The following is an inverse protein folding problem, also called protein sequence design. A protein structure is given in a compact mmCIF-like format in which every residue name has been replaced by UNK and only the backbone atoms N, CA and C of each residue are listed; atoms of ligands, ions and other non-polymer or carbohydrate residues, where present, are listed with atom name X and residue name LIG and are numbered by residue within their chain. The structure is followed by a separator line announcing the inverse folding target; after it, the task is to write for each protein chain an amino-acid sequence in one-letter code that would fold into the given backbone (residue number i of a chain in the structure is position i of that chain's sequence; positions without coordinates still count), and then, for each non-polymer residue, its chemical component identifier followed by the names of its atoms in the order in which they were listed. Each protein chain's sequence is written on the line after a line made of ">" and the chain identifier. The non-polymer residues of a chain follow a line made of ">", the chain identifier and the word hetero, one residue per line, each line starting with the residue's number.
data_IF_159834546975
#
_entry.id   IF_159834546975
#
_cell.length_a   1.000
_cell.length_b   1.000
_cell.length_c   1.000
_cell.angle_alpha   90.00
_cell.angle_beta   90.00
_cell.angle_gamma   90.00
#
_symmetry.space_group_name_H-M   'P 1'
#
loop_
_entity.id
_entity.type
_entity.pdbx_description
1 polymer ?
#
# COMPACT_ATOMS: atom_id res chain seq x y z
N UNK A 1 -11.03 6.27 3.76
CA UNK A 1 -10.25 7.19 4.61
C UNK A 1 -8.89 7.77 3.42
N UNK A 2 -8.70 8.88 3.33
CA UNK A 2 -7.58 9.51 2.84
C UNK A 2 -7.59 11.02 2.97
N UNK A 3 -7.21 11.74 1.83
CA UNK A 3 -7.18 13.21 1.64
C UNK A 3 -8.41 13.71 0.96
N UNK A 4 -8.37 14.90 -0.09
CA UNK A 4 -9.21 15.48 -0.70
C UNK A 4 -10.21 16.33 -0.25
N UNK A 5 -9.97 16.86 0.97
CA UNK A 5 -11.21 17.94 1.67
C UNK A 5 -11.37 19.01 0.51
N UNK A 6 -10.52 19.46 0.24
CA UNK A 6 -10.84 20.19 -0.92
C UNK A 6 -12.24 20.26 -2.09
N UNK A 7 -12.15 18.33 -2.61
CA UNK A 7 -13.86 18.18 -3.64
C UNK A 7 -14.74 17.98 -2.71
N UNK A 8 -14.73 17.68 -1.46
CA UNK A 8 -15.92 17.93 -0.39
C UNK A 8 -16.52 18.80 0.01
N UNK A 9 -15.70 20.24 -0.08
CA UNK A 9 -16.32 21.40 0.56
C UNK A 9 -16.00 22.13 -0.89
N UNK A 10 -17.38 23.53 -0.63
CA UNK A 10 -17.63 24.23 -1.54
C UNK A 10 -16.79 25.74 -1.49
N UNK A 11 -16.42 25.90 -2.57
CA UNK A 11 -15.83 27.53 -2.59
C UNK A 11 -16.62 28.14 -1.84
N UNK A 12 -15.36 28.89 -1.02
CA UNK A 12 -15.75 29.74 0.53
C UNK A 12 -15.61 29.54 1.81
N UNK A 13 -15.87 28.02 1.91
CA UNK A 13 -15.36 27.33 3.11
C UNK A 13 -13.92 27.11 3.18
N UNK A 14 -13.60 27.74 4.08
CA UNK A 14 -11.88 27.50 4.43
C UNK A 14 -11.19 26.09 4.86
N UNK A 15 -10.07 25.76 4.34
CA UNK A 15 -10.01 24.26 5.14
C UNK A 15 -9.61 24.26 6.70
N UNK A 16 -9.53 23.45 7.57
CA UNK A 16 -9.80 23.51 8.77
C UNK A 16 -8.14 23.37 8.87
N UNK A 17 -7.03 23.27 8.29
CA UNK A 17 -5.80 23.02 8.18
C UNK A 17 -4.91 24.13 7.73
N UNK A 18 -5.56 23.97 7.15
CA UNK A 18 -4.61 25.65 5.33
C UNK A 18 -5.93 26.34 5.66
N UNK A 19 -5.79 27.40 6.60
CA UNK A 19 -6.85 28.13 6.62
C UNK A 19 -6.89 29.51 5.44
N UNK A 20 -5.60 29.68 4.70
CA UNK A 20 -5.87 30.00 3.12
C UNK A 20 -6.46 29.58 2.40
N UNK A 21 -6.46 27.98 2.57
CA UNK A 21 -7.11 27.59 1.44
C UNK A 21 -8.34 27.40 1.56
N UNK A 22 -9.26 27.12 0.63
CA UNK A 22 -10.91 27.39 0.43
C UNK A 22 -11.27 25.62 -0.47
N UNK A 23 -12.78 25.38 -0.43
CA UNK A 23 -13.04 24.18 -1.14
C UNK A 23 -13.59 24.54 -2.92
N UNK A 24 -13.49 23.56 -3.45
CA UNK A 24 -13.12 23.73 -4.77
C UNK A 24 -14.63 23.45 -5.26
N UNK A 25 -15.57 23.08 -4.73
CA UNK A 25 -16.71 22.91 -5.10
C UNK A 25 -17.76 23.90 -6.08
N UNK A 26 -17.93 24.28 -6.41
CA UNK A 26 -18.55 25.16 -7.67
C UNK A 26 -20.40 25.20 -7.54
N UNK A 27 -20.69 24.12 -7.07
CA UNK A 27 -22.03 23.94 -6.83
C UNK A 27 -23.11 24.10 -5.51
N UNK A 28 -21.76 25.03 -4.44
CA UNK A 28 -22.52 24.97 -3.16
C UNK A 28 -22.58 23.52 -2.34
N UNK A 29 -22.17 22.79 -2.41
CA UNK A 29 -22.73 22.18 -1.94
C UNK A 29 -21.50 21.37 -0.80
N UNK A 30 -21.72 21.65 0.33
CA UNK A 30 -21.05 20.52 1.17
C UNK A 30 -21.15 19.11 1.43
N UNK A 31 -20.63 18.57 0.86
CA UNK A 31 -20.70 17.24 0.77
C UNK A 31 -20.45 16.12 2.26
N UNK A 32 -19.72 17.06 3.15
CA UNK A 32 -19.14 16.26 4.47
C UNK A 32 -20.27 16.03 5.06
N UNK A 33 -21.07 17.69 5.06
CA UNK A 33 -22.44 17.56 5.87
C UNK A 33 -23.41 17.01 5.31
N UNK A 34 -23.52 16.70 4.29
CA UNK A 34 -24.87 16.24 2.98
C UNK A 34 -24.78 14.28 3.77
N UNK A 35 -23.14 13.89 3.92
CA UNK A 35 -23.05 12.52 4.08
C UNK A 35 -23.61 12.32 5.67
N UNK A 36 -23.12 13.42 6.76
CA UNK A 36 -23.30 13.12 8.30
C UNK A 36 -24.74 13.14 8.01
N UNK A 37 -25.16 13.92 7.27
CA UNK A 37 -26.87 14.08 7.59
C UNK A 37 -27.81 13.21 7.30
N UNK A 38 -26.81 12.66 5.85
CA UNK A 38 -27.82 11.03 5.15
C UNK A 38 -27.80 9.80 6.36
N UNK A 39 -26.74 9.76 6.54
CA UNK A 39 -26.49 8.48 7.77
C UNK A 39 -27.34 8.85 8.90
N UNK A 40 -27.29 10.37 9.89
CA UNK A 40 -27.81 10.70 10.90
C UNK A 40 -29.55 10.14 10.36
N UNK A 41 -30.47 10.57 8.98
CA UNK A 41 -31.76 10.39 8.88
C UNK A 41 -31.53 8.79 8.78
N UNK A 42 -30.87 8.14 8.26
CA UNK A 42 -31.18 6.83 8.28
C UNK A 42 -30.84 5.34 9.75
N UNK A 43 -30.48 6.36 11.10
CA UNK A 43 -30.58 5.72 11.53
C UNK A 43 -29.40 5.64 12.08
N UNK A 44 -28.06 6.09 11.94
CA UNK A 44 -26.69 4.88 11.57
C UNK A 44 -25.94 6.16 12.38
N UNK A 45 -25.05 6.09 13.34
CA UNK A 45 -23.82 6.24 14.31
C UNK A 45 -22.98 6.77 12.96
N UNK A 46 -22.70 8.07 12.84
CA UNK A 46 -21.96 8.88 11.40
C UNK A 46 -20.49 9.66 12.37
N UNK A 47 -19.36 9.37 12.30
CA UNK A 47 -18.16 9.92 12.58
C UNK A 47 -17.71 11.00 11.47
N UNK A 48 -17.58 12.26 11.11
CA UNK A 48 -16.19 12.56 10.50
C UNK A 48 -15.03 13.45 11.45
N UNK A 49 -13.77 13.05 10.54
CA UNK A 49 -12.29 13.31 11.52
C UNK A 49 -11.93 13.93 10.29
N UNK A 50 -10.84 14.60 10.57
CA UNK A 50 -9.83 15.28 9.31
C UNK A 50 -8.53 15.63 10.10
N UNK A 51 -7.96 14.61 11.73
CA UNK A 51 -6.64 14.74 11.90
C UNK A 51 -6.28 13.69 12.59
N UNK A 52 -5.26 13.58 13.78
CA UNK A 52 -4.96 12.56 14.19
C UNK A 52 -5.46 12.22 15.28
N UNK A 53 -5.64 13.16 16.22
CA UNK A 53 -6.09 13.64 17.32
C UNK A 53 -7.71 13.13 17.06
N UNK A 54 -8.44 13.89 16.20
CA UNK A 54 -9.75 13.22 16.14
C UNK A 54 -10.06 11.84 16.01
N UNK A 55 -8.94 11.61 14.96
CA UNK A 55 -8.78 9.70 14.80
C UNK A 55 -8.64 8.93 15.67
N UNK A 56 -7.85 9.05 16.78
CA UNK A 56 -7.51 8.53 17.74
C UNK A 56 -8.51 8.68 19.01
N UNK A 57 -9.70 9.20 18.94
CA UNK A 57 -10.63 9.35 19.86
C UNK A 57 -11.99 8.50 19.49
N UNK A 58 -12.05 7.81 18.12
CA UNK A 58 -13.05 6.98 17.08
C UNK A 58 -13.37 5.68 17.78
N UNK A 59 -14.33 5.61 18.89
CA UNK A 59 -14.71 4.46 19.00
C UNK A 59 -14.98 3.53 18.09
N UNK A 60 -14.42 2.35 17.62
CA UNK A 60 -14.67 1.71 16.77
C UNK A 60 -15.56 0.72 16.72
N UNK A 61 -15.76 0.65 18.07
CA UNK A 61 -17.17 -0.36 18.58
C UNK A 61 -18.80 0.23 18.59
N UNK A 62 -18.52 1.87 18.44
CA UNK A 62 -19.89 2.04 18.16
C UNK A 62 -20.10 3.47 16.80
N UNK A 63 -19.41 3.35 16.41
CA UNK A 63 -19.01 3.86 15.03
C UNK A 63 -19.53 3.22 14.23
N UNK A 64 -20.57 3.48 13.12
CA UNK A 64 -21.12 2.52 11.97
C UNK A 64 -20.35 3.07 10.67
N UNK A 65 -19.90 4.15 10.56
CA UNK A 65 -19.57 5.16 9.44
C UNK A 65 -18.73 5.95 9.36
N UNK A 66 -17.45 5.73 9.16
CA UNK A 66 -16.62 6.68 9.79
C UNK A 66 -15.88 7.72 8.16
N UNK A 67 -16.00 8.90 8.24
CA UNK A 67 -15.54 9.45 7.10
C UNK A 67 -14.13 9.93 7.69
N UNK A 68 -12.79 9.63 7.03
CA UNK A 68 -11.31 10.40 7.61
C UNK A 68 -11.02 11.06 6.04
N UNK A 69 -10.96 12.64 6.39
CA UNK A 69 -9.80 13.04 5.27
C UNK A 69 -9.13 14.27 5.77
N UNK A 70 -8.01 13.42 5.53
CA UNK A 70 -6.82 13.95 6.86
C UNK A 70 -5.96 15.29 6.35
N UNK A 71 -6.02 15.63 4.64
CA UNK A 71 -5.59 16.41 3.87
C UNK A 71 -6.21 17.02 3.09
N UNK A 72 -6.04 18.09 3.10
CA UNK A 72 -6.61 19.33 1.46
C UNK A 72 -6.51 18.36 0.01
N UNK A 73 -5.53 17.90 -0.35
CA UNK A 73 -5.41 17.22 -1.53
C UNK A 73 -5.00 15.65 -0.68
N UNK A 74 -4.22 15.14 -1.65
CA UNK A 74 -3.32 13.42 -0.99
C UNK A 74 -2.84 14.17 0.17
N UNK A 75 -2.99 13.32 1.00
CA UNK A 75 -1.86 13.09 1.91
C UNK A 75 -0.21 13.20 2.04
N UNK A 76 0.28 13.90 2.89
CA UNK A 76 1.61 14.02 2.67
C UNK A 76 2.28 12.53 2.83
N UNK A 77 3.62 12.65 1.67
CA UNK A 77 4.70 10.88 2.01
C UNK A 77 4.37 10.56 3.53
N UNK A 78 4.44 9.58 3.24
CA UNK A 78 4.97 8.70 5.17
C UNK A 78 6.14 9.33 5.36
N UNK A 79 7.14 9.57 4.72
CA UNK A 79 8.23 10.13 5.15
C UNK A 79 8.62 11.43 5.61
N UNK A 80 7.69 12.25 4.94
CA UNK A 80 7.44 14.41 5.52
C UNK A 80 6.29 14.09 6.55
N UNK A 81 5.59 13.27 6.85
CA UNK A 81 4.07 12.89 7.43
C UNK A 81 4.50 13.70 8.99
N UNK A 82 3.86 14.70 9.53
CA UNK A 82 3.32 15.38 10.88
C UNK A 82 2.91 14.16 11.36
N UNK A 83 3.64 13.14 12.31
CA UNK A 83 3.58 11.98 12.81
C UNK A 83 2.50 12.98 14.58
N UNK A 84 2.55 13.78 14.65
CA UNK A 84 2.01 14.40 15.84
C UNK A 84 1.01 14.30 15.87
N UNK A 85 0.03 14.82 17.08
CA UNK A 85 -1.42 14.49 17.04
C UNK A 85 -1.97 15.62 15.84
N UNK A 86 -1.76 16.65 15.87
CA UNK A 86 -2.36 17.79 14.61
C UNK A 86 -1.53 17.32 13.01
N UNK A 87 -1.33 15.79 13.18
CA UNK A 87 -0.79 15.47 12.16
C UNK A 87 -1.74 14.31 11.47
N UNK A 88 -1.12 13.62 10.72
CA UNK A 88 -1.91 12.52 10.01
C UNK A 88 -1.89 11.05 10.76
N UNK A 89 -2.95 9.84 10.90
CA UNK A 89 -3.00 8.55 10.93
C UNK A 89 -1.80 7.92 9.55
N UNK A 90 -1.02 6.61 10.07
CA UNK A 90 -0.40 6.14 8.70
C UNK A 90 -1.19 5.37 7.85
N UNK A 91 -1.42 4.73 7.29
CA UNK A 91 -2.01 3.93 6.29
C UNK A 91 -1.87 2.70 6.57
N UNK A 92 -0.72 1.90 7.97
CA UNK A 92 -1.39 1.10 8.76
C UNK A 92 -2.80 1.68 10.27
N UNK A 93 -2.51 2.61 10.17
CA UNK A 93 -3.11 3.04 11.38
C UNK A 93 -4.97 3.14 10.83
N UNK A 94 -4.47 3.69 9.86
CA UNK A 94 -5.92 3.85 8.84
C UNK A 94 -6.95 2.56 8.60
N UNK A 95 -5.73 1.23 8.78
CA UNK A 95 -6.35 0.27 7.66
C UNK A 95 -6.30 -1.02 8.91
N UNK A 96 -6.23 -0.35 10.19
CA UNK A 96 -6.25 -1.16 11.49
C UNK A 96 -7.91 -0.49 11.77
N UNK A 97 -7.86 0.51 11.73
CA UNK A 97 -9.15 1.56 12.35
C UNK A 97 -10.60 1.05 10.98
N UNK A 98 -10.42 0.94 10.20
CA UNK A 98 -11.26 0.27 9.24
C UNK A 98 -11.78 -0.98 9.45
N UNK A 99 -10.29 -1.82 9.66
CA UNK A 99 -10.78 -3.24 10.21
C UNK A 99 -11.54 -3.41 11.15
N UNK A 100 -11.15 -2.87 12.29
CA UNK A 100 -12.05 -2.43 13.31
C UNK A 100 -13.53 -2.28 13.31
N UNK A 101 -13.70 -1.10 12.41
CA UNK A 101 -15.26 -0.83 12.08
C UNK A 101 -16.18 -1.47 11.39
N UNK A 102 -15.18 -2.62 10.48
CA UNK A 102 -16.06 -3.14 9.24
C UNK A 102 -16.31 -4.79 9.78
N UNK A 103 -15.30 -5.26 10.39
CA UNK A 103 -15.59 -6.80 11.27
C UNK A 103 -16.57 -6.55 12.29
N UNK A 104 -17.59 -5.41 12.54
CA UNK A 104 -18.66 -5.91 12.81
C UNK A 104 -19.49 -6.61 11.99
N UNK A 105 -19.91 -6.30 10.92
CA UNK A 105 -20.54 -6.69 9.69
C UNK A 105 -20.52 -8.53 10.04
N UNK A 106 -21.27 -9.20 10.38
CA UNK A 106 -21.43 -11.11 10.27
C UNK A 106 -21.36 -11.54 8.89
N UNK A 107 -21.83 -10.27 8.05
CA UNK A 107 -21.99 -11.01 6.55
C UNK A 107 -20.56 -10.57 5.66
N UNK A 108 -19.96 -10.53 6.55
CA UNK A 108 -18.29 -9.72 5.95
C UNK A 108 -18.46 -8.69 5.08
N UNK A 109 -17.17 -8.12 4.62
CA UNK A 109 -16.81 -7.04 4.39
C UNK A 109 -16.08 -6.85 3.04
N UNK A 110 -15.73 -5.87 2.30
CA UNK A 110 -14.48 -5.16 1.54
C UNK A 110 -13.53 -4.58 1.88
N UNK A 111 -12.64 -4.63 2.12
CA UNK A 111 -11.71 -3.40 2.49
C UNK A 111 -10.67 -2.91 1.25
N UNK A 112 -10.55 -1.73 1.03
CA UNK A 112 -9.43 -1.31 0.04
C UNK A 112 -8.41 -0.23 0.31
N UNK A 113 -7.30 -1.21 0.68
CA UNK A 113 -6.43 0.09 0.97
C UNK A 113 -5.02 0.10 -0.05
N UNK A 114 -5.17 1.59 -0.39
CA UNK A 114 -3.97 1.91 -1.50
C UNK A 114 -2.59 2.88 -0.94
N UNK A 115 -1.62 2.53 -1.32
CA UNK A 115 -0.88 3.45 -1.00
C UNK A 115 -0.35 4.32 -2.56
N UNK A 116 -1.02 5.21 -2.78
CA UNK A 116 -1.05 5.74 -4.11
C UNK A 116 -0.24 6.66 -4.19
N UNK A 117 0.82 7.13 -3.23
CA UNK A 117 1.65 8.28 -3.16
C UNK A 117 2.83 7.58 -3.65
N UNK A 118 3.19 6.09 -3.41
CA UNK A 118 3.85 5.30 -4.47
C UNK A 118 4.03 6.05 -5.56
N UNK A 119 2.71 5.48 -6.48
CA UNK A 119 3.00 6.66 -8.03
C UNK A 119 3.67 7.80 -7.95
N UNK A 120 2.93 8.66 -7.38
CA UNK A 120 3.46 10.22 -7.33
C UNK A 120 5.07 10.66 -7.35
N UNK A 121 5.67 9.57 -6.59
CA UNK A 121 6.94 9.94 -6.29
C UNK A 121 7.69 9.53 -6.97
N UNK A 122 7.42 8.47 -8.02
CA UNK A 122 7.78 7.65 -9.00
C UNK A 122 7.91 8.81 -10.23
N UNK A 123 6.32 9.50 -10.24
CA UNK A 123 6.28 10.86 -11.31
C UNK A 123 7.25 11.50 -10.84
N UNK A 124 8.13 11.53 -9.72
CA UNK A 124 8.74 12.75 -9.49
C UNK A 124 10.13 11.97 -9.93
N UNK A 125 10.31 10.94 -10.13
CA UNK A 125 11.46 10.61 -10.18
C UNK A 125 12.28 10.62 -8.34
N UNK A 126 11.54 10.06 -7.67
CA UNK A 126 11.81 10.53 -6.39
C UNK A 126 11.97 9.37 -5.54
N UNK A 127 12.88 8.34 -5.70
CA UNK A 127 12.88 6.58 -5.37
C UNK A 127 13.15 6.76 -3.55
N UNK A 128 13.81 7.83 -3.04
CA UNK A 128 13.76 7.75 -1.65
C UNK A 128 12.26 7.54 -0.78
N UNK A 129 11.19 8.89 -1.51
CA UNK A 129 9.96 8.73 -0.99
C UNK A 129 9.66 7.64 -1.82
N UNK A 130 9.35 7.04 -3.03
CA UNK A 130 8.85 6.00 -2.85
C UNK A 130 8.85 4.32 -2.83
N UNK A 131 10.29 4.44 -2.41
CA UNK A 131 10.86 3.13 -1.21
C UNK A 131 10.29 3.24 -0.12
N UNK A 132 9.77 4.40 0.89
CA UNK A 132 9.00 4.54 2.27
C UNK A 132 8.14 4.77 1.91
N UNK A 133 7.68 4.95 0.46
CA UNK A 133 5.75 4.61 0.43
C UNK A 133 5.77 2.88 1.02
N UNK A 134 6.44 2.23 0.21
CA UNK A 134 6.40 1.08 -0.21
C UNK A 134 6.56 0.23 1.21
N UNK A 135 7.44 0.67 2.30
CA UNK A 135 7.85 0.13 3.78
C UNK A 135 6.03 0.12 4.10
N UNK A 136 5.73 1.62 4.10
CA UNK A 136 3.93 1.92 4.60
C UNK A 136 3.29 1.12 4.21
N UNK A 137 3.03 0.55 3.02
CA UNK A 137 2.44 -0.32 2.29
C UNK A 137 2.66 -1.92 3.01
N UNK A 138 3.74 -2.29 2.89
CA UNK A 138 4.63 -3.32 3.73
C UNK A 138 3.52 -3.77 5.31
N UNK A 139 3.95 -2.67 5.57
CA UNK A 139 3.16 -2.78 7.26
C UNK A 139 2.06 -2.70 7.54
N UNK A 140 0.91 -2.09 6.28
CA UNK A 140 -0.18 -2.30 6.16
C UNK A 140 -0.43 -3.46 5.97
N UNK A 141 -0.32 -3.81 5.19
CA UNK A 141 -0.25 -5.57 4.10
C UNK A 141 -0.13 -6.00 5.70
N UNK A 142 1.01 -5.48 6.18
CA UNK A 142 1.47 -7.12 7.44
C UNK A 142 0.68 -7.13 8.78
N UNK A 143 0.60 -5.72 9.10
CA UNK A 143 -1.13 -4.97 10.02
C UNK A 143 -2.41 -6.03 9.76
N UNK A 144 -2.59 -5.96 8.29
CA UNK A 144 -4.10 -6.55 8.14
C UNK A 144 -3.63 -8.08 8.26
N UNK A 145 -2.75 -8.50 7.32
CA UNK A 145 -2.56 -9.89 7.63
C UNK A 145 -2.96 -10.74 8.95
N UNK A 146 -1.65 -10.13 9.62
CA UNK A 146 -1.99 -10.60 11.13
C UNK A 146 -3.42 -10.46 11.99
N UNK A 147 -4.11 -9.33 11.36
CA UNK A 147 -5.38 -9.31 11.83
C UNK A 147 -6.69 -10.18 11.66
N UNK A 148 -6.42 -10.56 10.92
CA UNK A 148 -7.78 -11.19 9.80
C UNK A 148 -7.27 -13.14 9.65
N UNK A 149 -8.78 -13.97 9.98
CA UNK A 149 -8.57 -15.20 10.05
C UNK A 149 -8.44 -15.62 8.57
N UNK A 150 -6.80 -16.08 8.22
CA UNK A 150 -6.91 -16.50 6.85
C UNK A 150 -7.79 -17.98 5.74
N UNK A 151 -8.70 -18.27 6.94
CA UNK A 151 -9.37 -19.70 6.77
C UNK A 151 -10.27 -18.59 5.63
N UNK A 152 -10.92 -17.37 6.14
CA UNK A 152 -12.57 -16.81 5.56
C UNK A 152 -12.29 -15.78 5.36
N UNK A 153 -11.03 -15.33 5.26
CA UNK A 153 -10.57 -13.96 4.15
C UNK A 153 -9.79 -13.96 3.40
N UNK A 154 -10.23 -13.78 2.18
CA UNK A 154 -8.85 -13.57 0.79
C UNK A 154 -8.39 -12.12 0.71
N UNK A 155 -7.21 -12.65 0.83
CA UNK A 155 -6.56 -10.91 0.41
C UNK A 155 -5.71 -11.18 -1.35
N UNK A 156 -5.63 -10.20 -1.46
CA UNK A 156 -4.92 -10.07 -2.59
C UNK A 156 -4.15 -8.65 -2.82
N UNK A 157 -2.63 -8.90 -3.14
CA UNK A 157 -1.84 -7.59 -2.82
C UNK A 157 -1.74 -7.40 -4.81
N UNK A 158 -1.83 -6.24 -5.37
CA UNK A 158 -1.20 -6.43 -6.39
C UNK A 158 -1.27 -4.48 -7.15
N UNK A 159 -0.93 -4.35 -8.23
CA UNK A 159 -0.63 -3.01 -8.76
C UNK A 159 -1.59 -2.97 -9.60
N UNK A 160 -1.96 -1.38 -9.67
CA UNK A 160 -2.33 -1.16 -11.21
C UNK A 160 -1.59 -1.06 -12.38
N UNK A 161 -0.21 -0.41 -12.50
CA UNK A 161 0.96 -0.49 -13.44
C UNK A 161 2.16 -0.15 -12.95
N UNK A 162 2.93 -0.65 -13.44
CA UNK A 162 4.39 -0.45 -12.65
C UNK A 162 4.59 0.86 -13.52
N UNK A 163 6.15 1.30 -13.63
CA UNK A 163 7.13 1.79 -13.62
C UNK A 163 7.85 2.58 -14.70
N UNK A 164 8.07 2.91 -15.27
CA UNK A 164 10.11 3.50 -15.89
C UNK A 164 11.24 3.47 -15.21
N UNK A 165 11.47 2.80 -14.12
CA UNK A 165 11.85 2.78 -13.08
C UNK A 165 13.00 1.33 -13.32
N UNK A 166 14.18 1.67 -13.21
CA UNK A 166 15.07 0.11 -13.63
C UNK A 166 16.03 0.14 -12.17
N UNK A 167 16.66 -0.43 -11.61
CA UNK A 167 17.65 -0.54 -10.43
C UNK A 167 19.01 -1.62 -11.07
N UNK A 168 20.17 -1.16 -10.73
CA UNK A 168 21.02 -2.22 -11.47
C UNK A 168 22.52 -2.02 -11.28
N UNK A 169 23.70 -2.15 -12.07
CA UNK A 169 24.71 -1.49 -12.15
C UNK A 169 25.63 -2.90 -12.06
N UNK A 170 27.04 -2.27 -12.52
CA UNK A 170 28.06 -4.01 -12.89
C UNK A 170 28.86 -3.89 -10.82
N UNK A 171 28.64 -2.91 -10.59
CA UNK A 171 29.24 -2.81 -9.16
C UNK A 171 28.12 -2.78 -7.66
N UNK A 172 27.11 -3.03 -7.65
CA UNK A 172 26.06 -3.48 -6.51
C UNK A 172 26.50 -4.31 -5.87
N UNK A 173 27.18 -4.99 -5.27
CA UNK A 173 27.15 -5.69 -4.58
C UNK A 173 26.27 -6.50 -3.64
N UNK A 174 25.93 -7.30 -2.68
CA UNK A 174 25.43 -7.65 -2.00
C UNK A 174 25.28 -7.11 -0.57
N UNK A 175 24.20 -6.34 -0.25
CA UNK A 175 24.43 -4.98 1.31
C UNK A 175 24.89 -3.25 0.70
N UNK A 176 25.05 -3.19 -1.07
CA UNK A 176 24.83 -2.06 -1.33
C UNK A 176 23.56 -1.52 -1.33
N UNK A 177 23.54 0.09 -0.19
CA UNK A 177 22.33 0.39 -0.62
C UNK A 177 21.68 1.06 -1.72
N UNK A 178 20.15 0.50 -1.88
CA UNK A 178 19.63 0.41 -3.12
C UNK A 178 19.37 2.11 -3.61
N UNK A 179 19.62 2.97 -2.57
CA UNK A 179 19.36 4.81 -2.93
C UNK A 179 20.55 4.44 -3.16
N UNK A 180 21.96 4.06 -3.14
CA UNK A 180 23.57 4.18 -3.26
C UNK A 180 23.81 4.22 -4.70
N UNK A 181 25.01 4.60 -4.27
CA UNK A 181 25.65 4.62 -6.67
C UNK A 181 25.75 2.96 -6.38
N UNK A 182 26.26 2.81 -7.81
CA UNK A 182 27.21 1.96 -8.28
C UNK A 182 29.03 2.23 -7.83
N UNK A 183 29.73 1.19 -7.07
CA UNK A 183 30.56 1.51 -7.03
C UNK A 183 32.20 1.52 -8.12
N UNK A 184 31.39 1.09 -9.46
CA UNK A 184 32.35 1.37 -10.28
C UNK A 184 31.66 2.43 -11.49
N UNK A 185 32.12 3.25 -11.82
CA UNK A 185 32.43 4.34 -12.36
C UNK A 185 32.05 3.88 -13.78
N UNK A 186 30.60 4.85 -14.53
CA UNK A 186 30.05 4.73 -16.20
C UNK A 186 31.87 4.92 -16.54
N UNK A 187 32.17 3.50 -17.69
CA UNK A 187 33.51 3.45 -18.39
C UNK A 187 32.99 4.78 -19.47
N UNK A 188 32.10 5.06 -19.80
CA UNK A 188 31.91 6.17 -20.98
C UNK A 188 32.10 7.24 -20.37
N UNK A 189 32.03 7.76 -19.37
CA UNK A 189 31.69 8.86 -18.62
C UNK A 189 32.57 9.34 -17.39
N UNK A 190 33.66 8.32 -16.76
CA UNK A 190 34.03 8.49 -15.70
C UNK A 190 33.52 9.04 -14.40
N UNK A 191 32.32 8.61 -14.45
CA UNK A 191 31.23 9.06 -13.43
C UNK A 191 30.38 7.81 -12.78
N UNK A 192 30.31 7.98 -11.45
CA UNK A 192 29.25 6.90 -10.80
C UNK A 192 27.61 7.24 -11.07
N UNK A 193 26.92 6.72 -10.78
CA UNK A 193 25.37 6.63 -11.21
C UNK A 193 25.26 5.91 -10.00
N UNK A 194 23.46 6.49 -9.14
CA UNK A 194 22.84 5.83 -8.80
C UNK A 194 22.11 4.16 -9.30
N UNK A 195 22.15 3.78 -8.54
CA UNK A 195 21.73 1.93 -8.44
C UNK A 195 20.36 2.08 -9.11
N UNK A 196 19.16 3.15 -8.94
CA UNK A 196 18.42 3.75 -9.41
C UNK A 196 18.49 4.28 -10.40
N UNK A 197 17.85 4.19 -11.36
CA UNK A 197 17.45 5.06 -12.84
C UNK A 197 15.67 4.82 -13.34
N UNK A 198 15.50 6.25 -13.97
CA UNK A 198 14.69 6.18 -14.92
C UNK A 198 14.49 6.35 -16.13
N UNK A 199 13.48 5.80 -16.57
CA UNK A 199 13.32 6.22 -18.30
C UNK A 199 13.01 7.18 -19.07
N UNK A 200 12.42 7.93 -18.28
CA UNK A 200 11.31 9.32 -18.30
C UNK A 200 11.43 10.28 -17.26
N UNK A 201 11.24 11.19 -16.73
CA UNK A 201 11.18 12.28 -15.79
C UNK A 201 11.70 13.21 -15.30
N UNK A 202 11.35 13.78 -14.57
CA UNK A 202 12.20 15.32 -14.21
C UNK A 202 13.59 14.91 -14.00
N UNK A 203 13.79 14.21 -13.37
CA UNK A 203 15.34 13.58 -13.17
C UNK A 203 16.65 13.91 -14.53
N UNK A 204 15.73 14.04 -15.55
CA UNK A 204 16.83 13.64 -16.21
C UNK A 204 17.72 15.11 -16.64
N UNK A 205 19.17 14.57 -16.84
CA UNK A 205 20.57 15.71 -16.50
C UNK A 205 21.12 15.68 -18.03
N UNK A 206 21.69 17.08 -18.35
CA UNK A 206 22.35 17.29 -19.66
C UNK A 206 23.50 16.59 -18.92
N UNK A 207 24.27 16.42 -20.40
CA UNK A 207 25.79 15.70 -19.84
C UNK A 207 26.97 16.47 -18.81
N UNK A 208 26.78 17.85 -18.91
CA UNK A 208 27.42 19.05 -17.98
C UNK A 208 26.55 18.53 -16.83
N UNK A 209 25.62 18.40 -16.28
CA UNK A 209 24.85 18.29 -15.06
C UNK A 209 24.99 17.02 -14.55
N UNK A 210 25.36 15.71 -15.38
CA UNK A 210 25.71 14.68 -14.69
C UNK A 210 26.75 14.87 -13.55
N UNK A 211 28.16 15.72 -14.19
CA UNK A 211 29.17 15.98 -13.16
C UNK A 211 29.11 16.51 -11.91
N UNK A 212 27.83 16.87 -11.65
CA UNK A 212 27.83 17.28 -10.19
C UNK A 212 26.91 16.50 -9.30
N UNK A 213 26.42 15.42 -10.02
CA UNK A 213 25.48 14.70 -8.89
C UNK A 213 26.03 13.71 -7.70
N UNK A 214 27.67 12.91 -8.36
CA UNK A 214 28.21 12.12 -7.28
C UNK A 214 28.36 13.21 -6.04
N UNK A 215 28.30 14.73 -5.84
CA UNK A 215 28.59 14.89 -4.69
C UNK A 215 27.21 15.36 -3.86
N UNK A 216 26.08 14.93 -4.19
CA UNK A 216 24.93 14.91 -3.48
C UNK A 216 24.84 13.17 -2.65
N UNK A 217 23.95 13.56 -1.60
CA UNK A 217 23.72 12.10 -1.20
C UNK A 217 22.43 11.43 -1.84
N UNK A 218 22.77 10.46 -2.72
CA UNK A 218 21.35 9.86 -3.35
C UNK A 218 20.02 9.02 -2.83
N UNK A 219 20.80 9.18 -1.67
CA UNK A 219 19.51 8.82 -0.59
C UNK A 219 19.34 9.73 0.56
N UNK A 220 19.16 10.87 -0.04
CA UNK A 220 18.32 12.29 0.60
C UNK A 220 17.24 12.48 -0.15
N UNK A 221 16.11 12.43 0.69
CA UNK A 221 14.34 12.79 0.75
C UNK A 221 14.08 13.62 -0.93
N UNK A 222 15.59 15.18 -0.78
CA UNK A 222 15.39 15.87 -1.99
C UNK A 222 16.10 15.28 -2.88
N UNK A 223 17.03 14.28 -2.89
CA UNK A 223 17.28 13.61 -4.63
C UNK A 223 16.46 13.24 -5.14
N UNK A 224 16.88 13.27 -6.79
CA UNK A 224 15.76 13.35 -7.85
C UNK A 224 16.66 12.33 -8.76
N UNK A 225 16.51 10.99 -8.97
CA UNK A 225 17.23 9.86 -9.78
C UNK A 225 17.19 10.41 -11.37
N UNK A 226 18.76 10.10 -12.34
CA UNK A 226 18.39 9.94 -13.46
C UNK A 226 17.61 9.19 -14.43
N UNK A 227 17.03 10.25 -15.19
CA UNK A 227 16.38 9.65 -16.37
C UNK A 227 16.71 9.87 -17.70
N UNK A 228 16.21 8.78 -18.54
CA UNK A 228 17.00 9.38 -19.97
C UNK A 228 15.93 10.11 -20.54
N UNK A 229 14.87 10.50 -20.55
CA UNK A 229 14.36 11.38 -21.80
C UNK A 229 13.41 12.71 -20.34
N UNK A 230 13.37 13.84 -20.86
CA UNK A 230 13.13 14.75 -19.69
C UNK A 230 11.43 15.21 -19.91
N UNK A 231 11.06 14.94 -19.06
CA UNK A 231 9.18 14.75 -18.58
C UNK A 231 9.19 15.80 -17.31
N UNK A 232 8.45 16.67 -17.30
CA UNK A 232 8.22 17.27 -15.89
C UNK A 232 7.66 16.16 -15.10
N UNK A 233 7.17 14.71 -15.23
CA UNK A 233 6.54 13.46 -14.96
C UNK A 233 7.33 12.54 -15.56
N UNK A 234 7.36 11.27 -14.88
CA UNK A 234 7.79 9.61 -15.31
C UNK A 234 6.57 9.06 -15.81
N UNK A 235 6.65 8.30 -16.88
CA UNK A 235 5.72 7.75 -17.39
C UNK A 235 5.33 6.88 -16.67
N UNK A 236 3.95 5.93 -16.51
CA UNK A 236 4.11 4.48 -15.82
C UNK A 236 5.00 3.30 -16.88
N UNK A 237 4.91 2.44 -16.28
CA UNK A 237 5.40 1.01 -17.22
C UNK A 237 4.30 0.67 -17.85
N UNK A 238 4.71 0.04 -18.49
CA UNK A 238 3.25 -1.13 -19.52
C UNK A 238 3.46 -2.84 -19.29
N UNK A 239 4.91 -3.08 -18.66
CA UNK A 239 4.84 -4.66 -18.39
C UNK A 239 3.98 -4.85 -17.46
N UNK A 240 4.24 -6.13 -17.69
CA UNK A 240 3.04 -7.18 -16.37
C UNK A 240 3.45 -6.67 -14.71
N UNK A 241 2.14 -6.70 -13.74
CA UNK A 241 2.47 -6.70 -12.72
C UNK A 241 2.22 -7.79 -11.90
N UNK A 242 2.65 -7.95 -10.87
CA UNK A 242 2.54 -9.12 -10.07
C UNK A 242 1.09 -9.05 -8.79
N UNK A 243 0.32 -10.05 -9.24
CA UNK A 243 -0.41 -10.27 -8.14
C UNK A 243 -0.52 -11.69 -6.77
N UNK A 244 -0.75 -11.26 -5.76
CA UNK A 244 -0.05 -11.93 -4.61
C UNK A 244 -1.40 -12.34 -4.04
N UNK A 245 -1.89 -13.68 -3.91
CA UNK A 245 -3.18 -14.15 -3.48
C UNK A 245 -3.03 -14.90 -2.59
N UNK A 246 -4.00 -15.26 -0.84
CA UNK A 246 -4.10 -16.03 -0.34
C UNK A 246 -5.35 -15.78 0.60
N UNK A 247 -5.54 -17.34 1.07
CA UNK A 247 -7.14 -17.61 1.64
C UNK A 247 -7.97 -17.89 1.14
N UNK A 248 -9.76 -18.05 0.97
CA UNK A 248 -10.30 -18.79 0.32
C UNK A 248 -9.87 -18.66 -1.45
N UNK A 249 -10.45 -19.79 -2.08
CA UNK A 249 -10.19 -19.56 -3.71
C UNK A 249 -8.85 -18.80 -4.22
N UNK A 250 -7.67 -18.62 -3.15
CA UNK A 250 -6.67 -17.63 -3.76
C UNK A 250 -5.83 -18.53 -4.89
N UNK A 251 -6.29 -19.86 -5.15
CA UNK A 251 -5.38 -20.83 -6.08
C UNK A 251 -6.17 -20.22 -7.74
N UNK A 252 -6.95 -19.31 -7.63
CA UNK A 252 -7.64 -19.02 -8.94
C UNK A 252 -7.08 -18.00 -10.01
N UNK A 253 -5.81 -17.61 -8.84
CA UNK A 253 -4.95 -16.51 -9.42
C UNK A 253 -3.84 -17.01 -9.45
N UNK A 254 -3.50 -17.18 -10.95
CA UNK A 254 -2.23 -18.03 -11.54
C UNK A 254 -1.98 -17.61 -12.79
N UNK A 255 -0.76 -18.16 -13.09
CA UNK A 255 -0.59 -18.07 -14.71
C UNK A 255 -0.54 -16.15 -14.64
N UNK A 256 -0.30 -15.84 -16.60
CA UNK A 256 -0.86 -14.75 -16.91
C UNK A 256 -2.22 -14.38 -16.63
N UNK A 257 -2.82 -12.80 -16.23
CA UNK A 257 -4.52 -13.31 -16.59
C UNK A 257 -4.57 -11.39 -17.06
N UNK A 258 -5.62 -11.45 -17.42
CA UNK A 258 -6.09 -10.01 -17.69
C UNK A 258 -6.30 -9.19 -16.33
N UNK A 259 -6.03 -7.80 -16.02
CA UNK A 259 -6.55 -7.15 -14.88
C UNK A 259 -7.44 -7.38 -14.62
N UNK A 260 -8.53 -7.34 -15.42
CA UNK A 260 -9.97 -7.43 -15.45
C UNK A 260 -10.44 -8.53 -15.01
N UNK A 261 -9.52 -9.87 -15.20
CA UNK A 261 -9.32 -10.77 -13.98
C UNK A 261 -10.00 -10.56 -13.17
N UNK A 262 -8.98 -9.84 -12.23
CA UNK A 262 -9.11 -9.71 -10.40
C UNK A 262 -10.63 -9.22 -10.66
N UNK A 263 -11.67 -8.07 -10.99
CA UNK A 263 -12.43 -8.26 -10.56
C UNK A 263 -13.30 -9.63 -10.52
N UNK A 264 -13.64 -10.08 -11.48
CA UNK A 264 -14.01 -11.24 -11.88
C UNK A 264 -13.78 -12.57 -11.00
N UNK A 265 -12.34 -12.64 -10.57
CA UNK A 265 -12.12 -13.66 -9.26
C UNK A 265 -12.59 -13.25 -8.40
N UNK A 266 -12.36 -11.87 -7.83
CA UNK A 266 -13.00 -11.61 -6.62
C UNK A 266 -14.27 -11.80 -6.55
N UNK A 267 -15.25 -11.31 -6.92
CA UNK A 267 -17.11 -11.73 -7.43
C UNK A 267 -16.93 -13.27 -7.37
N UNK A 268 -16.07 -14.33 -8.60
CA UNK A 268 -16.47 -15.59 -7.68
C UNK A 268 -15.99 -15.71 -6.11
N UNK A 269 -14.67 -15.54 -6.20
CA UNK A 269 -14.30 -16.08 -4.79
C UNK A 269 -15.41 -15.43 -3.52
N UNK A 270 -16.21 -14.46 -3.61
CA UNK A 270 -17.32 -14.26 -2.73
C UNK A 270 -18.34 -14.45 -3.14
N UNK A 271 -18.81 -15.15 -3.94
CA UNK A 271 -20.40 -15.62 -4.64
C UNK A 271 -21.24 -14.18 -4.91
N UNK A 272 -20.72 -13.33 -5.31
CA UNK A 272 -20.93 -12.46 -5.60
C UNK A 272 -21.56 -11.91 -7.12
N UNK A 273 -22.70 -10.85 -7.16
CA UNK A 273 -23.05 -10.87 -8.60
C UNK A 273 -23.55 -11.70 -9.64
N UNK A 274 -22.78 -12.17 -10.45
CA UNK A 274 -23.43 -13.04 -11.79
C UNK A 274 -22.78 -14.23 -11.22
N UNK A 275 -21.92 -15.03 -9.96
CA UNK A 275 -21.21 -15.88 -9.24
C UNK A 275 -22.49 -16.76 -8.32
N UNK A 276 -23.06 -15.90 -7.76
CA UNK A 276 -23.90 -15.47 -6.43
C UNK A 276 -24.33 -17.41 -6.31
N UNK A 277 -24.80 -17.84 -7.80
CA UNK A 277 -25.30 -19.31 -7.79
C UNK A 277 -24.53 -20.23 -7.90
N UNK A 278 -23.12 -19.79 -8.64
CA UNK A 278 -21.98 -21.41 -9.04
C UNK A 278 -20.95 -20.64 -8.82
N UNK A 279 -20.79 -20.19 -7.25
CA UNK A 279 -19.69 -19.95 -6.93
C UNK A 279 -19.22 -21.77 -6.04
N UNK A 280 -19.76 -22.67 -5.99
CA UNK A 280 -19.45 -23.62 -5.31
C UNK A 280 -19.85 -24.04 -4.03
N UNK A 281 -20.33 -24.81 -3.54
CA UNK A 281 -20.64 -24.87 -1.76
C UNK A 281 -19.06 -24.97 -1.36
N UNK A 282 -19.33 -23.94 0.09
CA UNK A 282 -18.43 -23.93 1.01
C UNK A 282 -17.64 -25.12 1.48
N UNK A 283 -18.12 -26.45 1.20
CA UNK A 283 -18.29 -28.13 1.76
C UNK A 283 -16.32 -27.88 1.07
N UNK A 284 -15.88 -27.75 0.20
CA UNK A 284 -14.32 -27.51 -0.03
C UNK A 284 -13.59 -27.12 1.43
N UNK A 285 -14.09 -26.66 2.25
CA UNK A 285 -13.90 -26.32 3.82
C UNK A 285 -13.40 -27.40 4.67
N UNK A 286 -14.54 -28.56 4.17
CA UNK A 286 -15.11 -29.63 5.31
C UNK A 286 -14.20 -30.84 4.23
N UNK A 287 -13.69 -31.01 3.37
CA UNK A 287 -13.41 -32.47 2.04
C UNK A 287 -11.92 -32.22 2.17
N UNK A 288 -11.48 -31.20 2.89
CA UNK A 288 -9.78 -31.80 3.10
C UNK A 288 -9.37 -32.46 4.35
N UNK A 289 -10.43 -33.18 4.61
CA UNK A 289 -9.97 -34.39 5.67
C UNK A 289 -8.67 -35.58 5.54
N UNK A 290 -8.29 -35.03 4.06
CA UNK A 290 -6.93 -35.99 3.57
C UNK A 290 -6.08 -34.66 4.20
N UNK A 291 -6.00 -34.06 4.30
CA UNK A 291 -4.84 -32.51 4.70
C UNK A 291 -4.84 -32.67 6.25
N UNK A 292 -5.81 -32.69 7.32
CA UNK A 292 -5.47 -33.02 8.45
C UNK A 292 -4.83 -34.47 8.46
N UNK A 293 -4.75 -35.49 7.59
CA UNK A 293 -3.40 -36.30 7.68
C UNK A 293 -2.18 -36.38 7.64
N UNK A 294 -2.07 -35.06 6.52
CA UNK A 294 -0.88 -34.42 6.56
C UNK A 294 -0.47 -33.32 7.64
N UNK A 295 -1.96 -32.77 8.26
CA UNK A 295 -0.36 -31.89 9.42
C UNK A 295 -0.59 -32.94 11.01
N UNK A 296 -1.11 -33.91 10.82
CA UNK A 296 -0.86 -34.87 12.43
C UNK A 296 0.64 -35.10 12.48
N UNK A 297 0.93 -35.51 10.99
CA UNK A 297 2.57 -36.16 10.61
C UNK A 297 3.58 -34.94 10.56
N UNK A 298 2.94 -33.44 10.48
CA UNK A 298 3.89 -32.14 11.12
C UNK A 298 4.05 -32.03 12.49
N UNK A 299 3.00 -32.49 13.36
CA UNK A 299 3.08 -32.16 14.67
C UNK A 299 3.90 -32.78 14.89
N UNK A 300 4.10 -34.27 14.84
CA UNK A 300 5.57 -34.94 15.20
C UNK A 300 7.27 -34.33 14.69
N UNK A 301 6.95 -33.84 13.29
CA UNK A 301 7.99 -32.96 13.31
C UNK A 301 8.46 -31.94 13.92
N UNK A 302 6.99 -30.51 14.66
CA UNK A 302 7.06 -29.63 15.37
C UNK A 302 8.08 -30.30 16.59
N UNK A 303 7.84 -30.89 17.47
CA UNK A 303 8.29 -31.29 18.35
C UNK A 303 9.98 -32.10 17.78
N UNK A 304 10.21 -32.82 16.77
CA UNK A 304 11.62 -32.98 16.57
C UNK A 304 12.62 -31.90 16.57
N UNK A 305 12.10 -31.00 15.72
CA UNK A 305 12.34 -29.15 15.42
C UNK A 305 12.74 -28.06 16.41
N UNK A 306 12.77 -28.40 18.17
CA UNK A 306 13.11 -27.56 19.05
C UNK A 306 14.60 -27.63 18.66
N UNK A 307 15.55 -27.76 17.89
CA UNK A 307 16.61 -27.36 17.65
C UNK A 307 17.01 -26.36 16.48
N UNK A 308 15.70 -26.16 15.99
CA UNK A 308 16.70 -25.26 14.70
C UNK A 308 15.57 -24.19 14.80
N UNK A 309 16.27 -23.11 15.39
CA UNK A 309 15.71 -22.20 15.74
C UNK A 309 16.29 -20.84 15.07
N UNK A 310 15.29 -20.22 13.77
CA UNK A 310 15.66 -19.23 12.53
C UNK A 310 15.67 -17.68 13.26
N UNK A 311 15.06 -18.16 14.85
CA UNK A 311 14.93 -17.20 15.48
C UNK A 311 16.33 -16.52 16.07
N UNK A 312 17.72 -17.06 16.14
CA UNK A 312 18.71 -16.51 16.76
C UNK A 312 19.39 -16.04 15.73
N UNK A 313 19.09 -14.90 15.34
CA UNK A 313 19.86 -13.97 14.85
C UNK A 313 19.61 -12.18 15.24
N UNK A 314 18.50 -12.29 15.83
CA UNK A 314 18.09 -11.17 16.56
C UNK A 314 19.18 -10.27 17.49
N UNK A 315 19.75 -10.32 17.87
CA UNK A 315 20.35 -9.54 19.53
C UNK A 315 21.71 -9.18 19.01
N UNK A 316 22.53 -8.77 17.91
CA UNK A 316 23.61 -8.14 16.91
C UNK A 316 22.98 -7.14 16.70
N UNK A 317 21.87 -6.79 15.69
CA UNK A 317 21.97 -5.42 15.25
C UNK A 317 21.11 -4.57 15.17
N UNK A 318 21.26 -3.28 15.01
CA UNK A 318 20.71 -2.03 14.98
C UNK A 318 19.74 -1.78 13.97
N UNK A 319 18.69 -0.85 14.62
CA UNK A 319 17.21 -0.39 13.91
C UNK A 319 17.48 -0.46 12.03
N UNK A 320 18.58 -0.02 11.81
CA UNK A 320 18.62 0.15 10.38
C UNK A 320 19.01 -1.13 9.45
N UNK A 321 18.96 -2.13 9.77
CA UNK A 321 19.39 -3.25 9.31
C UNK A 321 17.65 -3.80 8.64
N UNK A 322 16.71 -3.56 9.79
CA UNK A 322 15.47 -4.52 9.83
C UNK A 322 14.64 -3.78 8.35
N UNK A 323 14.79 -2.61 7.97
CA UNK A 323 14.24 -2.15 6.88
C UNK A 323 15.24 -2.94 5.60
N UNK A 324 15.70 -3.67 5.68
CA UNK A 324 16.50 -3.68 4.33
C UNK A 324 15.97 -5.71 3.83
N UNK A 325 15.48 -6.76 4.89
CA UNK A 325 15.69 -7.63 4.21
C UNK A 325 13.70 -8.78 3.81
N UNK A 326 12.73 -7.54 4.14
CA UNK A 326 11.59 -7.87 3.32
C UNK A 326 11.39 -7.73 1.81
N UNK A 327 12.52 -6.40 1.79
CA UNK A 327 11.87 -5.65 0.75
C UNK A 327 12.64 -5.50 -0.73
N UNK A 328 12.65 -7.15 -1.05
CA UNK A 328 13.21 -7.62 -2.58
C UNK A 328 12.86 -7.38 -3.78
N UNK A 329 11.52 -8.05 -2.90
CA UNK A 329 10.81 -8.34 -4.33
C UNK A 329 9.72 -7.44 -4.54
N UNK A 330 9.12 -5.84 -3.84
CA UNK A 330 8.38 -5.18 -4.45
C UNK A 330 8.65 -4.03 -4.62
N UNK A 331 9.92 -3.84 -5.00
CA UNK A 331 10.40 -2.27 -5.60
C UNK A 331 10.09 -1.91 -6.82
N UNK A 332 9.54 -3.05 -7.58
CA UNK A 332 9.32 -2.46 -9.08
C UNK A 332 8.39 -2.08 -9.13
N UNK A 333 7.28 -2.18 -8.50
CA UNK A 333 5.83 -1.72 -8.66
C UNK A 333 4.83 -0.86 -7.68
N UNK A 334 4.01 -0.15 -8.27
CA UNK A 334 3.32 1.12 -7.76
C UNK A 334 2.15 -0.11 -7.02
N UNK A 335 2.56 -0.51 -5.72
CA UNK A 335 1.38 -1.13 -4.92
C UNK A 335 0.37 -0.80 -4.79
N UNK A 336 -0.54 -0.87 -5.61
CA UNK A 336 -1.98 0.35 -5.62
C UNK A 336 -3.40 -0.35 -5.15
N UNK A 337 -2.91 -1.75 -4.56
CA UNK A 337 -4.14 -2.44 -3.94
C UNK A 337 -3.97 -3.15 -3.33
N UNK A 338 -4.62 -3.24 -1.88
CA UNK A 338 -4.71 -4.93 -1.09
C UNK A 338 -6.48 -4.76 -1.04
N UNK A 339 -6.74 -5.80 -1.82
CA UNK A 339 -8.19 -6.04 -1.41
C UNK A 339 -8.71 -6.93 -0.24
N UNK A 340 -8.93 -6.52 0.55
CA UNK A 340 -9.22 -8.07 1.46
C UNK A 340 -10.21 -7.98 1.45
N UNK A 341 -11.23 -9.28 1.38
CA UNK A 341 -12.06 -9.48 1.51
C UNK A 341 -12.72 -10.88 2.39
N UNK A 342 -13.34 -10.59 3.64
CA UNK A 342 -14.36 -11.67 4.47
C UNK A 342 -15.83 -12.19 3.97
N UNK A 343 -16.00 -13.60 3.61
CA UNK A 343 -17.13 -13.86 3.59
C UNK A 343 -17.03 -15.15 4.18
N UNK A 344 -17.65 -14.78 6.40
CA UNK A 344 -18.36 -15.92 6.75
C UNK A 344 -18.97 -17.06 6.10
N UNK A 345 -18.66 -17.88 5.75
CA UNK A 345 -19.66 -18.91 4.79
C UNK A 345 -20.22 -20.14 6.08
N UNK A 346 -20.38 -19.90 6.96
CA UNK A 346 -20.87 -20.66 8.34
C UNK A 346 -22.05 -20.04 9.03
N UNK A 347 -22.72 -19.06 8.22
CA UNK A 347 -24.04 -18.61 8.74
C UNK A 347 -24.99 -18.25 7.96
#
# INVERSE_FOLDING_TARGET
>A
MGGGRRHWLPQGTRDPEYKSEEGRRQDRRDLIEQWLKDKKKRGHSAEYVWNKAQFNKIDAQKTEFLLGLFDYSHLDFDSDRDQGIFGDPSLSDMSQKALEILKKNPHGYVLVVESGRIDHAYHYNNAYRALEEIVAFDEAVTLVTSSVNIEETIIIVTSDHSQVMTFGGAGTPRGNPILGYDIYPSPSSGMLYPTILFGSGPGHQSSEKLQNTTRLSSGSSSFIQPSAILRPWSTHGGEDVPLYAIGPRSFIFHGTQDQTFLAHGLAYAMCLGPFKDNCGDATWAKEDDQVEKGCQEKQLLRERNKEINIWTLSAILSSSAKKQLSNTFLIYFTIVLIIIVICDTNK
#
